data_IF_107119186531
#
_entry.id   IF_107119186531
#
_cell.length_a   1.000
_cell.length_b   1.000
_cell.length_c   1.000
_cell.angle_alpha   90.00
_cell.angle_beta   90.00
_cell.angle_gamma   90.00
#
_symmetry.space_group_name_H-M   'P 1'
#
loop_
_entity.id
_entity.type
_entity.pdbx_description
1 polymer ?
#
# COMPACT_ATOMS: atom_id res chain seq x y z
N UNK A 1 -28.67 9.54 -25.45
CA UNK A 1 -28.14 10.74 -24.14
C UNK A 1 -27.79 10.45 -22.83
N UNK A 2 -29.10 9.93 -21.80
CA UNK A 2 -28.96 9.42 -20.55
C UNK A 2 -28.13 8.45 -20.32
N UNK A 3 -27.62 7.31 -21.32
CA UNK A 3 -26.72 6.27 -20.87
C UNK A 3 -25.15 6.30 -21.32
N UNK A 4 -24.83 7.37 -22.27
CA UNK A 4 -23.82 7.84 -22.79
C UNK A 4 -23.32 8.26 -21.45
N UNK A 5 -24.49 9.54 -21.14
CA UNK A 5 -23.59 10.46 -19.56
C UNK A 5 -23.46 9.68 -18.39
N UNK A 6 -23.99 8.09 -18.57
CA UNK A 6 -23.87 7.37 -17.11
C UNK A 6 -22.66 6.86 -17.66
N UNK A 7 -22.27 6.32 -18.97
CA UNK A 7 -21.08 5.63 -18.96
C UNK A 7 -19.81 6.67 -19.01
N UNK A 8 -20.21 7.69 -19.31
CA UNK A 8 -18.83 8.92 -19.44
C UNK A 8 -18.81 9.25 -17.88
N UNK A 9 -19.88 9.20 -16.67
CA UNK A 9 -19.64 9.23 -15.35
C UNK A 9 -18.72 7.89 -14.49
N UNK A 10 -19.28 7.00 -15.06
CA UNK A 10 -18.42 5.73 -14.97
C UNK A 10 -16.88 5.33 -14.65
N UNK A 11 -16.70 6.10 -15.79
CA UNK A 11 -15.59 6.58 -16.60
C UNK A 11 -14.50 7.32 -16.16
N UNK A 12 -15.49 8.55 -15.75
CA UNK A 12 -14.32 9.47 -14.88
C UNK A 12 -13.96 9.59 -13.65
N UNK A 13 -14.79 8.57 -12.78
CA UNK A 13 -14.92 7.80 -11.36
C UNK A 13 -13.42 7.01 -11.17
N UNK A 14 -13.56 5.81 -12.12
CA UNK A 14 -12.18 5.24 -12.21
C UNK A 14 -10.92 5.52 -12.97
N UNK A 15 -11.01 6.80 -13.48
CA UNK A 15 -9.66 7.90 -13.37
C UNK A 15 -9.24 8.53 -12.73
N UNK A 16 -10.28 8.82 -11.80
CA UNK A 16 -9.64 9.71 -10.40
C UNK A 16 -9.81 8.46 -9.26
N UNK A 17 -9.19 7.48 -9.44
CA UNK A 17 -8.78 6.67 -8.51
C UNK A 17 -7.76 7.05 -7.78
N UNK A 18 -7.80 7.69 -6.43
CA UNK A 18 -6.17 7.62 -6.22
C UNK A 18 -5.11 6.42 -6.02
N UNK A 19 -4.40 6.20 -6.85
CA UNK A 19 -3.32 5.13 -6.75
C UNK A 19 -2.98 4.90 -5.49
N UNK A 20 -3.13 3.62 -5.19
CA UNK A 20 -3.13 2.96 -3.60
C UNK A 20 -1.67 3.24 -3.40
N UNK A 21 -1.24 3.85 -3.35
CA UNK A 21 -0.13 4.38 -2.76
C UNK A 21 0.17 4.27 -1.11
N UNK A 22 0.81 2.85 -1.15
CA UNK A 22 1.69 2.94 0.50
C UNK A 22 2.16 3.57 0.94
N UNK A 23 1.83 3.95 2.48
CA UNK A 23 2.45 5.03 3.16
C UNK A 23 4.10 3.84 3.53
N UNK A 24 4.45 4.55 3.90
CA UNK A 24 6.08 3.88 4.31
C UNK A 24 6.59 4.64 5.33
N UNK A 25 6.83 4.46 7.29
CA UNK A 25 7.35 5.74 7.60
C UNK A 25 9.13 4.23 8.42
N UNK A 26 9.94 5.05 8.78
CA UNK A 26 10.98 4.31 9.08
C UNK A 26 11.16 4.49 11.22
N UNK A 27 10.58 3.35 11.75
CA UNK A 27 10.63 3.17 12.87
C UNK A 27 12.05 3.25 13.53
N UNK A 28 13.18 2.70 12.83
CA UNK A 28 14.59 2.25 13.60
C UNK A 28 15.38 2.42 12.04
N UNK A 29 16.50 2.65 12.19
CA UNK A 29 17.25 2.45 10.87
C UNK A 29 19.15 1.91 12.05
N UNK A 30 19.62 0.96 11.55
CA UNK A 30 21.03 1.29 12.34
C UNK A 30 21.64 2.01 11.79
N UNK A 31 22.71 2.43 12.49
CA UNK A 31 23.93 3.56 12.24
C UNK A 31 24.90 2.93 11.02
N UNK A 32 24.96 2.73 10.55
CA UNK A 32 25.23 1.45 9.14
C UNK A 32 24.69 0.67 8.54
N UNK A 33 24.67 0.87 7.22
CA UNK A 33 23.77 -0.17 5.99
C UNK A 33 24.51 0.07 4.93
N UNK A 34 25.14 -1.14 4.47
CA UNK A 34 25.70 -1.05 3.29
C UNK A 34 25.08 -2.02 1.93
N UNK A 35 24.22 -2.62 2.49
CA UNK A 35 23.58 -3.07 1.72
C UNK A 35 21.49 -3.25 1.64
N UNK A 36 21.17 -2.60 0.64
CA UNK A 36 19.88 -2.71 0.90
C UNK A 36 19.00 -3.28 0.02
N UNK A 37 17.87 -3.75 0.29
CA UNK A 37 16.90 -4.83 -0.03
C UNK A 37 16.55 -3.80 -1.67
N UNK A 38 16.67 -5.00 -2.58
CA UNK A 38 16.52 -4.81 -4.17
C UNK A 38 15.52 -5.78 -4.88
N UNK A 39 14.56 -5.50 -5.55
CA UNK A 39 13.68 -6.68 -6.38
C UNK A 39 14.40 -7.98 -6.52
N UNK A 40 13.92 -9.22 -5.96
CA UNK A 40 14.74 -9.79 -6.08
C UNK A 40 15.57 -11.11 -4.84
N UNK A 41 15.63 -10.20 -3.89
CA UNK A 41 16.22 -10.52 -2.65
C UNK A 41 15.32 -11.39 -2.48
N UNK A 42 15.77 -12.15 -1.40
CA UNK A 42 14.89 -13.26 -0.12
C UNK A 42 14.88 -12.73 0.91
N UNK A 43 13.89 -12.13 1.96
CA UNK A 43 13.85 -11.46 2.65
C UNK A 43 13.62 -12.04 4.41
N UNK A 44 14.87 -12.36 4.96
CA UNK A 44 14.30 -12.11 6.76
C UNK A 44 13.31 -11.65 7.21
N UNK A 45 12.14 -11.56 7.90
CA UNK A 45 11.29 -10.68 8.08
C UNK A 45 10.39 -11.36 9.15
N UNK A 46 10.36 -10.30 10.53
CA UNK A 46 9.09 -10.47 11.41
C UNK A 46 8.43 -9.36 11.06
N UNK A 47 7.13 -9.34 10.64
CA UNK A 47 6.15 -8.34 10.40
C UNK A 47 4.73 -8.30 11.45
N UNK A 48 3.70 -7.99 11.76
CA UNK A 48 2.70 -7.44 12.09
C UNK A 48 1.84 -6.72 11.50
N UNK A 49 0.41 -6.94 11.35
CA UNK A 49 -0.49 -6.99 10.20
C UNK A 49 -1.84 -6.44 11.25
N UNK A 50 -1.88 -5.21 11.34
CA UNK A 50 -3.12 -4.34 11.50
C UNK A 50 -3.93 -3.29 10.98
N UNK A 51 -5.42 -3.87 11.20
CA UNK A 51 -6.36 -3.47 9.96
C UNK A 51 -6.30 -1.57 10.88
N UNK A 52 -6.69 -0.66 9.61
CA UNK A 52 -6.38 0.54 10.28
C UNK A 52 -7.65 1.50 10.91
N UNK A 53 -8.65 0.45 10.66
CA UNK A 53 -9.93 1.10 11.21
C UNK A 53 -10.12 1.15 12.58
N UNK A 54 -9.64 0.00 13.20
CA UNK A 54 -9.73 -0.77 14.61
C UNK A 54 -8.38 -0.84 15.43
N UNK A 55 -7.61 -0.42 15.12
CA UNK A 55 -6.28 -1.24 15.16
C UNK A 55 -6.22 -2.84 15.54
N UNK A 56 -7.26 -3.62 15.47
CA UNK A 56 -7.11 -4.85 15.64
C UNK A 56 -5.50 -5.38 14.77
N UNK A 57 -5.17 -6.35 15.59
CA UNK A 57 -4.08 -7.19 14.94
C UNK A 57 -4.62 -8.62 13.99
N UNK A 58 -4.08 -8.40 13.24
CA UNK A 58 -4.98 -9.40 12.15
C UNK A 58 -3.80 -10.66 11.82
N UNK A 59 -2.58 -10.76 11.91
CA UNK A 59 -1.68 -11.49 11.72
C UNK A 59 -0.25 -10.83 12.02
N UNK A 60 0.62 -12.05 12.35
CA UNK A 60 1.96 -11.44 13.08
C UNK A 60 3.13 -12.98 12.95
N UNK A 61 4.20 -12.79 11.92
CA UNK A 61 4.92 -14.02 11.52
C UNK A 61 6.33 -13.36 11.59
#
# INVERSE_FOLDING_TARGET
IPSILHLFLRFITCLLEQDAVVKIEVLHKPFACFQKSKYGDILLVHFEGFLESNGTMFHSR
#
